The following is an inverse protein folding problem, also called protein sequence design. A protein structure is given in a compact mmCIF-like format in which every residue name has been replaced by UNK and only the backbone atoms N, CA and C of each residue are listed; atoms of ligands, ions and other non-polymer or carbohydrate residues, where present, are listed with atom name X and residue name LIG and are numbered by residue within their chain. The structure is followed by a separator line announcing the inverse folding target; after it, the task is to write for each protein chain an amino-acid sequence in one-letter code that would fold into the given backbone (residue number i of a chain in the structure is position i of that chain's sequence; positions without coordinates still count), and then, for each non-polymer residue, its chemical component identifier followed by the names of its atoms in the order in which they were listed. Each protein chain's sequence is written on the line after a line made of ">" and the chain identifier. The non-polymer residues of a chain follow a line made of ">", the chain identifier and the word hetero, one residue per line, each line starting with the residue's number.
data_IF_725341492917
#
_entry.id   IF_725341492917
#
_cell.length_a   1.000
_cell.length_b   1.000
_cell.length_c   1.000
_cell.angle_alpha   90.00
_cell.angle_beta   90.00
_cell.angle_gamma   90.00
#
_symmetry.space_group_name_H-M   'P 1'
#
loop_
_entity.id
_entity.type
_entity.pdbx_description
1 polymer ?
#
# COMPACT_ATOMS: atom_id res chain seq x y z
N UNK A 1 -24.18 -30.73 49.87
CA UNK A 1 -23.57 -31.57 50.30
C UNK A 1 -22.34 -31.62 49.12
N UNK A 2 -21.07 -31.64 50.16
CA UNK A 2 -20.76 -32.03 50.67
C UNK A 2 -19.84 -33.15 49.88
N UNK A 3 -18.13 -33.48 49.71
CA UNK A 3 -17.17 -32.86 49.88
C UNK A 3 -15.74 -33.05 49.61
N UNK A 4 -14.79 -32.59 49.62
CA UNK A 4 -13.70 -32.49 50.25
C UNK A 4 -12.43 -33.77 49.43
N UNK A 5 -11.46 -33.59 49.21
CA UNK A 5 -10.61 -34.17 49.28
C UNK A 5 -9.03 -34.11 48.51
N UNK A 6 -8.72 -32.76 49.96
CA UNK A 6 -7.26 -32.43 49.93
C UNK A 6 -5.90 -33.87 49.53
N UNK A 7 -4.89 -34.05 48.77
CA UNK A 7 -3.75 -34.83 49.49
C UNK A 7 -2.20 -33.34 48.56
N UNK A 8 -1.52 -33.16 49.15
CA UNK A 8 -0.45 -32.63 48.84
C UNK A 8 0.92 -33.77 50.02
N UNK A 9 1.91 -33.96 49.74
CA UNK A 9 3.36 -33.41 48.64
C UNK A 9 3.84 -34.65 48.83
N UNK A 10 4.55 -34.93 47.79
CA UNK A 10 6.44 -35.76 47.87
C UNK A 10 7.57 -34.95 47.74
N UNK A 11 8.36 -34.63 48.37
CA UNK A 11 9.80 -34.16 48.80
C UNK A 11 10.28 -35.05 47.99
N UNK A 12 11.82 -34.78 47.17
CA UNK A 12 12.99 -35.86 47.14
C UNK A 12 13.76 -34.64 47.01
N UNK A 13 15.04 -34.84 47.43
CA UNK A 13 16.28 -34.53 48.47
C UNK A 13 17.04 -34.21 47.01
N UNK A 14 17.83 -32.95 47.25
CA UNK A 14 19.15 -32.75 46.93
C UNK A 14 20.67 -33.63 46.73
N UNK A 15 21.40 -33.76 45.76
CA UNK A 15 22.18 -34.38 46.43
C UNK A 15 23.56 -33.04 45.38
N UNK A 16 24.20 -32.48 46.10
CA UNK A 16 25.32 -31.82 46.06
C UNK A 16 26.55 -32.46 45.47
N UNK A 17 27.32 -32.57 44.42
CA UNK A 17 28.31 -32.91 43.88
C UNK A 17 29.88 -32.09 43.38
N UNK A 18 30.12 -31.26 44.66
CA UNK A 18 31.52 -30.43 44.25
C UNK A 18 32.31 -31.37 43.14
N UNK A 19 32.85 -30.51 42.03
CA UNK A 19 33.87 -30.96 41.65
C UNK A 19 34.93 -29.47 41.14
N UNK A 20 36.08 -29.96 41.67
CA UNK A 20 37.11 -28.73 41.68
C UNK A 20 37.84 -29.37 40.08
N UNK A 21 37.82 -28.04 39.42
CA UNK A 21 38.46 -27.57 38.03
C UNK A 21 39.51 -26.99 38.15
N UNK A 22 40.78 -27.79 37.91
CA UNK A 22 42.28 -26.95 37.82
C UNK A 22 42.10 -26.56 36.60
N UNK A 23 42.94 -24.64 36.71
CA UNK A 23 42.95 -23.83 35.89
C UNK A 23 44.58 -24.56 35.25
N UNK A 24 44.51 -24.64 33.75
CA UNK A 24 45.57 -25.03 33.30
C UNK A 24 45.43 -23.26 31.78
N UNK A 25 46.02 -22.69 32.57
CA UNK A 25 46.17 -21.44 31.51
C UNK A 25 47.79 -22.06 30.13
N UNK A 26 46.80 -21.89 29.16
CA UNK A 26 47.57 -22.28 28.20
C UNK A 26 46.95 -21.05 27.06
N UNK A 27 47.83 -19.61 27.10
CA UNK A 27 47.95 -18.49 26.52
C UNK A 27 47.80 -19.05 24.58
N UNK A 28 46.29 -18.95 24.34
CA UNK A 28 46.05 -18.44 22.96
C UNK A 28 45.93 -17.21 22.49
N UNK A 29 47.04 -15.99 22.54
CA UNK A 29 46.16 -14.88 21.39
C UNK A 29 45.98 -15.69 20.30
N UNK A 30 44.25 -15.49 20.57
CA UNK A 30 43.82 -15.19 18.90
C UNK A 30 43.56 -14.06 18.86
N UNK A 31 44.15 -12.82 17.92
CA UNK A 31 43.79 -11.65 17.74
C UNK A 31 42.53 -11.73 16.96
N UNK A 32 41.72 -10.87 18.08
CA UNK A 32 40.31 -10.80 17.19
C UNK A 32 40.66 -9.50 16.13
N UNK A 33 40.55 -9.67 15.14
CA UNK A 33 40.67 -8.97 13.96
C UNK A 33 39.57 -7.87 14.45
N UNK A 34 40.12 -6.61 14.44
CA UNK A 34 39.66 -5.77 14.87
C UNK A 34 38.85 -5.07 13.18
N UNK A 35 37.69 -5.75 12.79
CA UNK A 35 36.87 -6.13 11.57
C UNK A 35 37.31 -3.81 11.52
N UNK A 36 38.03 -3.55 10.38
CA UNK A 36 38.68 -1.93 10.07
C UNK A 36 37.20 -1.64 10.33
N UNK A 37 36.99 -0.60 10.65
CA UNK A 37 35.42 0.22 11.08
C UNK A 37 35.93 0.95 9.46
N UNK A 38 35.49 0.60 8.44
CA UNK A 38 35.46 1.17 7.00
C UNK A 38 34.67 2.85 6.97
N UNK A 39 35.72 3.92 7.21
CA UNK A 39 35.42 4.84 7.72
C UNK A 39 34.10 5.15 6.42
N UNK A 40 33.13 5.40 6.62
CA UNK A 40 32.14 6.21 6.04
C UNK A 40 32.56 7.24 5.51
N UNK A 41 32.01 8.08 4.00
CA UNK A 41 32.40 8.71 3.09
C UNK A 41 31.26 9.41 3.02
N UNK A 42 31.08 10.57 2.54
CA UNK A 42 30.11 11.84 2.07
C UNK A 42 30.37 11.41 0.36
N UNK A 43 29.08 10.80 -0.06
CA UNK A 43 28.64 9.95 -1.32
C UNK A 43 27.72 11.62 -1.85
N UNK A 44 27.77 12.65 -1.53
CA UNK A 44 26.75 13.49 -1.95
C UNK A 44 25.39 13.03 -2.22
N UNK A 45 24.17 13.40 -2.94
CA UNK A 45 23.11 13.33 -3.06
C UNK A 45 22.43 13.23 -2.00
N UNK A 46 22.60 14.01 -0.88
CA UNK A 46 22.09 13.65 0.46
C UNK A 46 22.34 12.54 1.13
N UNK A 47 23.46 11.74 0.87
CA UNK A 47 24.23 11.10 1.59
C UNK A 47 25.25 11.91 1.86
N UNK A 48 25.85 11.98 3.65
CA UNK A 48 26.77 12.48 3.71
C UNK A 48 27.87 11.07 4.90
N UNK A 49 28.82 11.21 5.54
CA UNK A 49 29.30 10.42 6.13
C UNK A 49 29.08 9.72 7.36
N UNK A 50 27.18 10.50 7.87
CA UNK A 50 27.23 10.07 9.24
C UNK A 50 25.22 10.15 8.92
N UNK A 51 25.02 10.77 7.63
CA UNK A 51 23.92 11.01 7.69
C UNK A 51 22.89 10.77 6.14
N UNK A 52 21.18 10.25 6.18
CA UNK A 52 20.96 10.17 4.97
C UNK A 52 19.40 11.21 5.18
N UNK A 53 19.82 12.27 4.19
CA UNK A 53 18.41 13.38 4.03
C UNK A 53 17.82 12.46 3.07
N UNK A 54 16.19 12.63 4.27
CA UNK A 54 15.17 11.76 3.50
C UNK A 54 13.91 12.66 3.75
N UNK A 55 13.27 13.19 2.69
CA UNK A 55 12.16 14.12 2.80
C UNK A 55 10.88 13.04 3.04
N UNK A 56 10.26 13.34 3.65
CA UNK A 56 8.90 12.62 4.61
C UNK A 56 7.88 13.63 3.86
N UNK A 57 7.04 12.94 3.16
CA UNK A 57 5.29 14.05 2.90
C UNK A 57 4.40 13.91 4.35
N UNK A 58 3.68 14.85 4.03
CA UNK A 58 2.36 15.16 5.23
C UNK A 58 1.42 15.54 4.35
N UNK A 59 0.05 14.86 4.84
CA UNK A 59 -1.14 15.40 3.86
C UNK A 59 -1.78 16.53 4.89
N UNK A 60 -1.94 17.11 4.38
CA UNK A 60 -2.72 18.46 5.57
C UNK A 60 -3.90 17.86 4.85
N UNK A 61 -4.77 17.53 5.86
CA UNK A 61 -6.18 16.59 5.66
C UNK A 61 -7.33 17.72 6.24
N UNK A 62 -7.01 18.81 7.11
CA UNK A 62 -7.76 19.99 7.00
C UNK A 62 -8.29 20.53 5.91
N UNK A 63 -7.01 20.56 4.62
CA UNK A 63 -7.51 20.95 3.44
C UNK A 63 -8.36 19.96 2.74
N UNK A 64 -8.27 19.35 2.51
CA UNK A 64 -9.17 18.06 2.44
C UNK A 64 -10.67 17.94 3.27
N UNK A 65 -10.96 18.51 4.06
CA UNK A 65 -11.98 17.92 4.80
C UNK A 65 -13.46 18.06 4.33
N UNK A 66 -13.69 18.71 3.11
CA UNK A 66 -14.84 18.70 2.44
C UNK A 66 -15.06 17.31 1.88
N UNK A 67 -13.87 16.40 1.80
CA UNK A 67 -14.08 15.20 0.79
C UNK A 67 -14.17 14.65 1.27
N UNK A 68 -13.48 14.30 3.00
CA UNK A 68 -12.96 13.20 4.02
C UNK A 68 -13.20 13.22 5.06
N UNK A 69 -14.00 13.13 5.99
CA UNK A 69 -14.37 12.80 7.46
C UNK A 69 -13.22 12.47 8.43
N UNK A 70 -12.30 11.89 7.91
CA UNK A 70 -11.05 11.04 8.54
C UNK A 70 -9.70 12.26 8.89
N UNK A 71 -8.59 11.99 9.77
CA UNK A 71 -7.32 11.58 9.84
C UNK A 71 -6.91 11.29 10.34
N UNK A 72 -5.08 11.02 10.26
CA UNK A 72 -4.50 10.35 10.38
C UNK A 72 -3.33 10.76 11.85
N UNK A 73 -3.92 11.55 12.74
CA UNK A 73 -3.44 12.08 13.83
C UNK A 73 -2.28 12.92 13.59
N UNK A 74 -1.21 13.04 14.34
CA UNK A 74 -0.34 13.16 14.32
C UNK A 74 0.86 12.47 13.27
N UNK A 75 1.41 12.76 12.36
CA UNK A 75 1.52 12.08 11.18
C UNK A 75 3.04 12.07 11.25
N UNK A 76 3.57 13.64 11.53
CA UNK A 76 4.90 13.85 11.86
C UNK A 76 5.53 13.22 13.16
N UNK A 77 4.82 13.36 13.90
CA UNK A 77 5.50 12.66 14.99
C UNK A 77 5.46 11.00 15.27
N UNK A 78 4.01 10.69 14.53
CA UNK A 78 4.18 9.04 13.85
C UNK A 78 5.64 8.33 13.13
N UNK A 79 6.11 9.19 12.00
CA UNK A 79 6.98 9.23 11.33
C UNK A 79 8.34 9.19 11.97
N UNK A 80 8.24 10.48 12.54
CA UNK A 80 9.53 11.01 13.81
C UNK A 80 9.59 9.33 14.73
N UNK A 81 8.96 8.81 15.31
CA UNK A 81 9.00 7.64 16.19
C UNK A 81 9.50 6.44 15.31
N UNK A 82 9.24 6.24 13.93
CA UNK A 82 10.40 4.83 13.14
C UNK A 82 11.94 5.58 12.84
N UNK A 83 11.63 7.01 12.54
CA UNK A 83 13.05 7.25 12.30
C UNK A 83 13.55 7.28 13.36
N UNK A 84 13.50 7.33 14.66
CA UNK A 84 14.16 7.64 15.69
C UNK A 84 14.44 6.22 16.28
N UNK A 85 13.95 5.31 15.75
CA UNK A 85 13.39 3.75 16.05
C UNK A 85 14.97 3.31 15.29
N UNK A 86 15.15 3.63 14.03
CA UNK A 86 16.08 2.94 13.49
C UNK A 86 17.57 3.69 13.54
N UNK A 87 17.41 4.85 13.88
CA UNK A 87 18.84 5.90 14.43
C UNK A 87 19.27 5.21 15.62
N UNK A 88 18.65 4.94 16.71
CA UNK A 88 19.07 4.15 17.82
C UNK A 88 19.22 2.97 17.84
N UNK A 89 18.92 2.24 16.74
CA UNK A 89 19.00 0.89 16.19
C UNK A 89 20.61 1.17 15.56
N UNK A 90 21.02 1.68 15.12
CA UNK A 90 22.60 2.06 14.52
C UNK A 90 22.25 2.74 13.65
N UNK A 91 21.28 3.50 12.76
CA UNK A 91 20.60 3.95 11.32
C UNK A 91 20.50 2.79 10.27
N UNK A 92 21.53 3.58 8.93
CA UNK A 92 21.45 2.50 7.69
C UNK A 92 22.65 1.94 7.76
N UNK A 93 23.44 1.34 7.85
CA UNK A 93 24.67 1.06 7.74
C UNK A 93 25.80 1.87 8.22
N UNK A 94 25.31 2.37 9.60
CA UNK A 94 25.88 3.46 10.79
C UNK A 94 25.46 4.75 9.84
N UNK A 95 24.67 5.43 9.05
CA UNK A 95 24.03 6.28 8.78
C UNK A 95 22.96 7.00 9.44
N UNK A 96 22.30 7.84 9.96
CA UNK A 96 21.48 7.89 10.90
C UNK A 96 20.59 8.85 9.56
N UNK A 97 19.17 8.78 9.78
CA UNK A 97 18.26 9.32 8.90
C UNK A 97 18.01 10.85 9.47
N UNK A 98 18.21 11.37 8.45
CA UNK A 98 18.14 12.98 8.78
C UNK A 98 16.55 13.42 7.79
N UNK A 99 15.75 13.33 8.37
CA UNK A 99 14.04 13.48 8.07
C UNK A 99 13.94 14.69 7.94
N UNK A 100 13.50 15.40 6.75
CA UNK A 100 13.06 16.74 5.81
C UNK A 100 11.74 16.60 5.88
N UNK A 101 10.74 16.80 7.30
CA UNK A 101 9.27 17.06 6.95
C UNK A 101 8.78 18.02 6.10
N UNK A 102 7.72 18.01 5.17
CA UNK A 102 6.81 18.89 4.65
C UNK A 102 5.70 18.79 4.36
N UNK A 103 4.78 19.59 4.64
CA UNK A 103 3.09 19.82 4.60
C UNK A 103 2.91 20.14 3.07
N UNK A 104 1.83 19.12 2.57
CA UNK A 104 1.36 19.76 1.35
C UNK A 104 0.16 19.08 1.53
N UNK A 105 -0.56 19.94 -0.10
CA UNK A 105 -2.03 20.04 -0.26
C UNK A 105 -2.17 18.79 -1.71
N UNK A 106 -3.06 18.04 -1.01
CA UNK A 106 -3.07 16.64 -2.30
C UNK A 106 -4.47 17.59 -3.12
N UNK A 107 -4.86 18.55 -3.44
CA UNK A 107 -5.94 18.85 -4.46
C UNK A 107 -5.02 19.94 -5.34
N UNK A 108 -5.34 19.16 -6.93
CA UNK A 108 -4.60 19.98 -7.96
C UNK A 108 -4.96 21.84 -7.61
N UNK A 109 -3.87 22.28 -7.62
CA UNK A 109 -4.38 23.59 -7.64
C UNK A 109 -4.06 24.53 -6.76
N UNK A 110 -3.75 23.86 -5.39
CA UNK A 110 -3.69 24.28 -3.90
C UNK A 110 -2.22 24.51 -4.02
N UNK A 111 -1.61 25.08 -2.94
CA UNK A 111 0.23 25.44 -2.80
C UNK A 111 0.27 25.15 -1.21
N UNK A 112 1.23 24.46 -0.74
CA UNK A 112 2.25 23.91 -1.83
C UNK A 112 1.69 22.46 -2.22
N UNK A 113 1.92 22.43 -3.54
CA UNK A 113 1.42 21.36 -4.22
C UNK A 113 2.74 20.42 -4.57
N UNK A 114 2.60 19.12 -5.32
CA UNK A 114 3.25 17.88 -5.24
C UNK A 114 4.28 18.53 -5.97
N UNK A 115 4.09 19.22 -7.04
CA UNK A 115 5.48 19.94 -7.82
C UNK A 115 6.53 20.58 -7.43
N UNK A 116 5.72 22.16 -6.16
CA UNK A 116 6.59 22.43 -5.49
C UNK A 116 7.06 21.76 -4.59
N UNK A 117 6.57 20.70 -3.74
CA UNK A 117 7.20 20.03 -2.88
C UNK A 117 8.56 19.59 -3.56
N UNK A 118 8.95 18.89 -5.08
CA UNK A 118 9.63 18.12 -5.62
C UNK A 118 10.58 18.91 -5.49
N UNK A 119 10.84 20.04 -6.08
CA UNK A 119 11.48 21.65 -6.11
C UNK A 119 12.16 21.39 -4.97
N UNK A 120 11.39 21.85 -3.84
CA UNK A 120 11.50 21.76 -2.19
C UNK A 120 12.78 20.87 -1.73
N UNK A 121 12.28 20.10 -1.70
CA UNK A 121 12.99 18.57 -1.82
C UNK A 121 14.48 18.54 -2.34
N UNK A 122 14.05 18.48 -3.72
CA UNK A 122 15.22 17.86 -4.48
C UNK A 122 16.47 18.95 -4.87
N UNK A 123 16.29 20.48 -4.78
CA UNK A 123 17.08 21.52 -4.74
C UNK A 123 17.45 22.17 -3.65
N UNK A 124 16.11 22.49 -3.32
CA UNK A 124 16.79 23.05 -1.78
C UNK A 124 17.40 22.45 -0.43
N UNK A 125 16.75 21.09 -0.54
CA UNK A 125 17.53 20.69 0.61
C UNK A 125 18.14 19.59 0.31
N UNK A 126 18.38 18.63 -1.17
CA UNK A 126 19.24 17.86 -1.36
C UNK A 126 18.79 16.90 -1.19
N UNK A 127 17.64 16.23 -0.56
CA UNK A 127 17.55 14.64 -0.18
C UNK A 127 17.81 13.69 -1.12
N UNK A 128 17.86 12.27 -0.31
CA UNK A 128 18.71 11.20 -1.09
C UNK A 128 17.56 10.84 -1.80
N UNK A 129 16.04 10.48 -0.50
CA UNK A 129 14.97 9.94 -1.23
C UNK A 129 13.94 10.79 -0.44
N UNK A 130 12.40 10.60 -1.09
CA UNK A 130 11.48 10.98 -0.64
C UNK A 130 9.89 9.42 -0.26
N UNK A 131 9.95 9.52 0.90
CA UNK A 131 8.99 9.09 1.54
C UNK A 131 7.74 10.00 2.19
N UNK A 132 6.75 9.06 2.43
CA UNK A 132 5.71 9.28 2.87
C UNK A 132 4.40 9.11 2.12
N UNK A 133 3.49 9.67 2.51
CA UNK A 133 1.89 9.52 1.73
C UNK A 133 1.96 10.74 1.02
N UNK A 134 2.49 10.60 -0.40
CA UNK A 134 2.85 11.41 -1.31
C UNK A 134 1.89 11.08 -2.09
N UNK A 135 0.94 11.68 -2.36
CA UNK A 135 -0.62 11.65 -3.38
C UNK A 135 -0.51 12.55 -4.37
N UNK A 136 0.06 12.00 -5.59
CA UNK A 136 -0.33 13.17 -6.88
C UNK A 136 -1.15 12.27 -8.09
N UNK A 137 -2.18 12.72 -8.36
CA UNK A 137 -2.66 12.12 -9.35
C UNK A 137 -2.92 12.22 -10.65
N UNK A 138 -1.60 13.55 -11.03
CA UNK A 138 -1.07 13.37 -12.21
C UNK A 138 -0.01 12.76 -12.26
N UNK A 139 0.71 12.49 -11.77
CA UNK A 139 2.34 11.58 -11.42
C UNK A 139 3.54 12.83 -11.59
N UNK A 140 2.96 14.20 -12.14
CA UNK A 140 4.08 15.42 -12.34
C UNK A 140 4.82 15.18 -10.95
N UNK A 141 4.58 15.29 -9.96
CA UNK A 141 5.42 15.70 -8.64
C UNK A 141 6.62 14.01 -8.45
N UNK A 142 5.94 12.99 -8.51
CA UNK A 142 6.67 11.57 -8.59
C UNK A 142 7.65 11.57 -9.87
N UNK A 143 7.28 12.06 -10.44
CA UNK A 143 7.79 12.52 -12.00
C UNK A 143 9.48 13.26 -12.03
N UNK A 144 8.80 14.64 -11.46
CA UNK A 144 9.74 15.56 -10.91
C UNK A 144 10.85 15.05 -10.11
N UNK A 145 10.60 14.06 -9.10
CA UNK A 145 11.31 13.28 -8.08
C UNK A 145 12.02 12.47 -8.78
N UNK A 146 11.83 11.29 -9.25
CA UNK A 146 12.27 10.78 -9.66
C UNK A 146 13.01 10.67 -10.89
N UNK A 147 12.58 11.04 -12.02
CA UNK A 147 13.15 11.27 -13.67
C UNK A 147 13.68 12.73 -13.89
N UNK A 148 13.47 13.47 -12.93
CA UNK A 148 14.05 15.11 -13.35
C UNK A 148 15.54 15.07 -12.47
N UNK A 149 14.99 14.95 -11.10
CA UNK A 149 16.09 15.22 -10.28
C UNK A 149 17.40 13.61 -9.96
N UNK A 150 16.60 12.68 -10.64
CA UNK A 150 17.25 11.50 -10.17
C UNK A 150 17.21 11.09 -8.95
N UNK A 151 16.26 10.86 -7.85
CA UNK A 151 15.99 10.91 -6.68
C UNK A 151 14.95 9.63 -6.30
N UNK A 152 15.23 8.87 -5.41
CA UNK A 152 14.42 7.68 -4.82
C UNK A 152 13.16 8.13 -4.41
N UNK A 153 12.19 7.61 -5.02
CA UNK A 153 10.20 8.12 -4.52
C UNK A 153 10.06 6.82 -4.17
N UNK A 154 9.42 6.21 -2.68
CA UNK A 154 8.58 5.20 -2.25
C UNK A 154 7.15 6.22 -2.31
N UNK A 155 6.41 5.69 -2.37
CA UNK A 155 4.96 6.22 -2.25
C UNK A 155 3.76 5.38 -3.06
N UNK A 156 2.74 5.88 -2.73
CA UNK A 156 1.59 5.14 -2.80
C UNK A 156 0.57 5.47 -4.60
N UNK A 157 -0.20 4.98 -4.95
CA UNK A 157 -1.28 4.93 -5.74
C UNK A 157 -0.51 5.15 -7.40
N UNK A 158 0.86 4.60 -7.54
CA UNK A 158 1.61 4.66 -8.85
C UNK A 158 0.40 4.27 -10.07
N UNK A 159 0.77 4.39 -11.01
CA UNK A 159 0.73 4.25 -12.57
C UNK A 159 1.78 3.53 -13.03
N UNK A 160 1.98 2.65 -13.84
CA UNK A 160 3.00 1.69 -14.78
C UNK A 160 3.27 2.95 -15.70
N UNK A 161 3.14 3.25 -16.00
CA UNK A 161 3.01 4.79 -16.70
C UNK A 161 4.29 5.48 -16.57
N UNK A 162 4.06 5.57 -15.32
CA UNK A 162 4.81 6.81 -14.38
C UNK A 162 6.31 6.05 -13.89
N UNK A 163 6.29 4.57 -13.41
CA UNK A 163 7.43 4.06 -13.32
C UNK A 163 7.82 3.61 -14.93
N UNK A 164 7.42 3.60 -15.44
CA UNK A 164 8.35 2.98 -16.97
C UNK A 164 8.60 4.38 -17.48
N UNK A 165 8.38 5.84 -17.46
CA UNK A 165 8.85 6.76 -17.20
C UNK A 165 10.19 7.51 -16.24
N UNK A 166 10.52 6.60 -15.48
CA UNK A 166 11.60 6.91 -14.68
C UNK A 166 12.67 6.24 -14.85
N UNK A 167 13.93 6.55 -14.08
CA UNK A 167 14.81 5.56 -14.33
C UNK A 167 14.79 4.61 -13.37
N UNK A 168 14.85 3.30 -13.97
CA UNK A 168 14.59 1.94 -13.51
C UNK A 168 15.02 2.02 -11.67
N UNK A 169 14.45 1.82 -10.72
CA UNK A 169 14.27 1.60 -9.17
C UNK A 169 14.01 2.37 -8.76
N UNK A 170 14.08 4.10 -9.23
CA UNK A 170 13.93 5.06 -8.64
C UNK A 170 12.24 5.11 -8.32
N UNK A 171 11.22 5.11 -8.97
CA UNK A 171 10.30 5.30 -8.38
C UNK A 171 9.36 3.89 -8.16
N UNK A 172 8.98 3.51 -6.84
CA UNK A 172 8.81 2.33 -5.94
C UNK A 172 7.50 2.59 -5.63
N UNK A 173 6.93 1.23 -5.40
CA UNK A 173 5.74 1.48 -4.54
C UNK A 173 5.27 0.25 -3.70
N UNK A 174 5.38 -0.04 -2.57
CA UNK A 174 4.56 -1.31 -1.76
C UNK A 174 3.64 -1.36 -2.51
N UNK A 175 2.50 -1.01 -2.59
CA UNK A 175 1.39 -1.35 -2.87
C UNK A 175 1.40 -2.00 -4.51
N UNK A 176 0.76 -2.36 -5.32
CA UNK A 176 0.23 -2.70 -6.89
C UNK A 176 0.27 -1.45 -7.43
N UNK A 177 0.44 -1.36 -8.35
CA UNK A 177 -0.10 -0.38 -9.71
C UNK A 177 -1.25 -0.46 -9.97
N UNK A 178 -2.28 0.58 -10.89
CA UNK A 178 -3.31 0.51 -10.97
C UNK A 178 -3.55 -1.05 -12.42
N UNK A 179 -2.36 -0.61 -13.00
CA UNK A 179 -2.35 -1.60 -14.41
C UNK A 179 -2.31 -2.83 -14.09
N UNK A 180 -1.26 -3.17 -13.15
CA UNK A 180 -1.11 -4.41 -12.71
C UNK A 180 -2.23 -5.00 -12.03
N UNK A 181 -3.12 -4.37 -11.15
CA UNK A 181 -3.98 -4.77 -10.83
C UNK A 181 -5.14 -5.42 -11.70
N UNK A 182 -5.38 -4.56 -12.62
CA UNK A 182 -6.49 -5.23 -13.79
C UNK A 182 -5.49 -6.18 -14.65
N UNK A 183 -4.31 -5.78 -14.91
CA UNK A 183 -3.60 -8.02 -15.43
C UNK A 183 -3.92 -8.60 -15.02
N UNK A 184 -4.17 -8.43 -13.32
CA UNK A 184 -4.72 -10.12 -12.40
C UNK A 184 -6.07 -10.02 -12.67
N UNK A 185 -6.58 -8.78 -12.54
CA UNK A 185 -8.10 -9.33 -12.12
C UNK A 185 -8.83 -9.65 -13.14
N UNK A 186 -8.58 -9.14 -14.84
CA UNK A 186 -9.01 -9.77 -16.04
C UNK A 186 -8.88 -11.62 -15.99
N UNK A 187 -7.69 -12.18 -16.03
CA UNK A 187 -7.77 -13.24 -15.61
C UNK A 187 -8.40 -14.07 -14.70
N UNK A 188 -8.42 -13.54 -13.34
CA UNK A 188 -9.07 -14.25 -12.25
C UNK A 188 -10.57 -14.26 -12.70
N UNK A 189 -10.88 -13.00 -13.23
CA UNK A 189 -12.62 -12.86 -13.66
C UNK A 189 -12.63 -14.38 -14.31
N UNK A 190 -11.79 -14.28 -15.82
CA UNK A 190 -12.05 -15.25 -16.67
C UNK A 190 -11.83 -16.93 -16.27
N UNK A 191 -10.91 -16.95 -15.33
CA UNK A 191 -11.00 -18.20 -14.63
C UNK A 191 -11.97 -18.90 -13.73
N UNK A 192 -12.50 -17.76 -13.35
CA UNK A 192 -13.34 -18.04 -12.30
C UNK A 192 -14.80 -18.01 -13.02
N UNK A 193 -15.11 -18.42 -14.31
CA UNK A 193 -16.25 -18.12 -14.86
C UNK A 193 -17.39 -17.63 -14.17
N UNK A 194 -16.99 -16.51 -13.73
CA UNK A 194 -18.20 -15.24 -13.48
C UNK A 194 -18.26 -14.54 -14.49
N UNK A 195 -17.66 -14.10 -15.61
CA UNK A 195 -17.98 -13.77 -16.63
C UNK A 195 -18.74 -15.03 -18.00
N UNK A 196 -19.32 -15.74 -17.46
CA UNK A 196 -19.92 -16.94 -18.71
C UNK A 196 -21.31 -16.35 -18.80
N UNK A 197 -21.32 -15.75 -20.75
CA UNK A 197 -22.64 -15.33 -20.53
C UNK A 197 -22.73 -14.47 -20.29
N UNK A 198 -21.91 -13.47 -20.28
CA UNK A 198 -22.26 -11.90 -19.87
C UNK A 198 -21.84 -11.11 -20.95
N UNK A 199 -22.68 -9.54 -21.16
CA UNK A 199 -22.28 -8.97 -21.62
C UNK A 199 -21.70 -7.61 -20.78
N UNK A 200 -20.67 -7.47 -20.85
CA UNK A 200 -19.60 -5.95 -19.76
C UNK A 200 -20.04 -4.69 -20.68
N UNK A 201 -20.37 -3.43 -20.41
CA UNK A 201 -20.04 -2.56 -20.49
C UNK A 201 -19.22 -1.87 -19.17
N UNK A 202 -18.62 -0.70 -20.02
CA UNK A 202 -17.42 -0.41 -18.91
C UNK A 202 -18.20 1.13 -18.69
N UNK A 203 -17.58 1.80 -17.30
CA UNK A 203 -18.30 2.84 -16.93
C UNK A 203 -16.81 4.03 -16.12
N UNK A 204 -15.90 4.74 -16.71
CA UNK A 204 -14.41 4.69 -16.28
C UNK A 204 -14.74 6.95 -16.38
N UNK A 205 -14.10 7.23 -15.38
CA UNK A 205 -13.56 8.69 -16.23
C UNK A 205 -12.71 8.98 -16.97
N UNK A 206 -11.82 10.02 -17.49
CA UNK A 206 -11.40 10.59 -18.17
C UNK A 206 -9.75 9.99 -17.82
N UNK A 207 -9.13 9.67 -16.76
CA UNK A 207 -8.15 9.43 -16.50
C UNK A 207 -7.81 8.12 -16.12
N UNK A 208 -9.32 7.10 -16.46
CA UNK A 208 -9.09 5.67 -16.32
C UNK A 208 -9.13 5.04 -18.04
N UNK A 209 -9.71 5.89 -18.65
CA UNK A 209 -10.63 5.44 -20.22
C UNK A 209 -9.72 4.38 -20.86
N UNK A 210 -8.05 5.15 -20.83
CA UNK A 210 -6.55 5.04 -21.26
C UNK A 210 -6.72 3.12 -21.21
N UNK A 211 -6.48 2.84 -19.28
CA UNK A 211 -6.56 1.33 -19.14
C UNK A 211 -7.79 0.47 -19.33
N UNK A 212 -9.01 0.89 -19.20
CA UNK A 212 -10.35 0.55 -19.70
C UNK A 212 -9.96 -0.17 -21.40
N UNK A 213 -9.21 0.54 -22.04
CA UNK A 213 -9.43 0.59 -23.91
C UNK A 213 -8.25 -0.27 -24.12
N UNK A 214 -7.11 0.07 -23.81
CA UNK A 214 -5.95 -0.77 -23.93
C UNK A 214 -5.77 -2.13 -22.87
N UNK A 215 -6.25 -2.14 -22.19
CA UNK A 215 -5.91 -3.56 -21.48
C UNK A 215 -7.65 -4.61 -20.70
N UNK A 216 -8.40 -4.04 -20.41
CA UNK A 216 -9.41 -4.75 -20.27
C UNK A 216 -10.57 -4.81 -21.04
N UNK A 217 -10.62 -4.46 -22.28
CA UNK A 217 -11.38 -4.55 -23.62
C UNK A 217 -10.55 -5.51 -24.26
N UNK A 218 -9.88 -4.99 -24.47
CA UNK A 218 -8.77 -6.53 -25.52
C UNK A 218 -8.33 -7.56 -25.18
N UNK A 219 -8.18 -7.74 -23.59
CA UNK A 219 -8.06 -9.57 -22.55
C UNK A 219 -9.94 -9.58 -23.13
N UNK A 220 -11.00 -9.37 -22.37
CA UNK A 220 -12.34 -9.16 -23.01
C UNK A 220 -13.13 -10.07 -24.01
N UNK A 221 -12.15 -9.04 -25.36
CA UNK A 221 -12.65 -9.59 -26.60
C UNK A 221 -11.94 -10.71 -27.02
N UNK A 222 -10.50 -11.01 -26.47
CA UNK A 222 -9.67 -12.12 -26.66
C UNK A 222 -10.58 -13.13 -26.36
N UNK A 223 -10.67 -13.07 -24.80
CA UNK A 223 -11.56 -14.64 -24.34
C UNK A 223 -13.19 -15.01 -24.62
N UNK A 224 -13.21 -14.01 -25.71
CA UNK A 224 -14.87 -13.93 -26.80
C UNK A 224 -16.08 -13.91 -25.23
N UNK A 225 -15.70 -12.13 -24.54
CA UNK A 225 -17.00 -12.33 -23.83
C UNK A 225 -17.11 -11.16 -24.63
N UNK A 226 -18.38 -11.13 -24.22
CA UNK A 226 -19.18 -9.92 -25.44
C UNK A 226 -19.25 -8.46 -24.68
N UNK A 227 -18.92 -7.43 -25.17
CA UNK A 227 -18.67 -6.16 -25.09
C UNK A 227 -19.34 -4.99 -25.32
N UNK A 228 -20.17 -4.39 -24.23
CA UNK A 228 -21.05 -3.14 -24.67
C UNK A 228 -19.99 -1.79 -25.24
N UNK A 229 -20.57 -0.50 -24.85
CA UNK A 229 -20.12 0.62 -25.21
C UNK A 229 -19.39 1.34 -23.59
N UNK A 230 -18.63 2.29 -23.70
CA UNK A 230 -17.62 2.22 -23.01
C UNK A 230 -18.74 3.74 -22.60
N UNK A 231 -18.93 4.08 -21.54
CA UNK A 231 -19.28 5.51 -21.10
C UNK A 231 -17.78 6.14 -20.09
N UNK A 232 -17.69 7.21 -20.75
CA UNK A 232 -16.52 8.29 -19.95
C UNK A 232 -17.25 9.48 -19.95
N UNK A 233 -17.18 9.52 -17.88
CA UNK A 233 -17.78 10.28 -17.52
C UNK A 233 -16.41 11.49 -17.00
N UNK A 234 -17.28 12.61 -17.98
CA UNK A 234 -16.19 13.72 -17.58
C UNK A 234 -16.80 14.66 -15.81
N UNK A 235 -15.69 14.30 -15.13
CA UNK A 235 -16.21 14.69 -13.62
C UNK A 235 -15.01 15.85 -13.05
N UNK A 236 -15.48 16.96 -13.05
CA UNK A 236 -14.90 18.24 -12.97
C UNK A 236 -14.55 18.91 -11.25
N UNK A 237 -14.03 18.67 -10.49
CA UNK A 237 -13.95 18.80 -9.23
C UNK A 237 -15.49 18.29 -8.54
N UNK A 238 -15.68 18.53 -7.64
CA UNK A 238 -16.90 17.89 -7.08
C UNK A 238 -17.92 17.78 -7.79
N UNK A 239 -18.67 18.65 -8.75
CA UNK A 239 -19.72 18.81 -9.63
C UNK A 239 -20.05 17.83 -10.93
N UNK A 240 -21.01 16.55 -10.27
CA UNK A 240 -21.60 15.40 -10.99
C UNK A 240 -22.65 15.38 -12.07
N UNK A 241 -23.09 16.96 -11.96
CA UNK A 241 -24.33 16.84 -12.66
C UNK A 241 -24.09 16.41 -14.17
N UNK A 242 -23.29 17.06 -14.83
CA UNK A 242 -23.18 16.53 -16.08
C UNK A 242 -22.85 15.34 -16.08
N UNK A 243 -22.01 14.53 -15.23
CA UNK A 243 -21.36 13.46 -15.66
C UNK A 243 -22.83 12.26 -15.05
N UNK A 244 -23.69 12.81 -14.27
CA UNK A 244 -25.07 12.15 -14.17
C UNK A 244 -25.77 12.08 -15.21
N UNK A 245 -25.99 13.34 -15.90
CA UNK A 245 -26.67 13.71 -17.01
C UNK A 245 -26.44 12.22 -18.30
N UNK A 246 -25.13 12.54 -18.69
CA UNK A 246 -24.29 11.53 -19.52
C UNK A 246 -24.83 10.00 -19.10
N UNK A 247 -24.63 9.82 -17.43
CA UNK A 247 -24.96 8.50 -17.32
C UNK A 247 -26.03 7.71 -17.43
N UNK A 248 -27.23 8.56 -17.73
CA UNK A 248 -28.51 8.12 -18.00
C UNK A 248 -28.77 7.72 -19.39
N UNK A 249 -27.61 8.66 -20.17
CA UNK A 249 -28.04 8.14 -22.12
C UNK A 249 -27.06 6.86 -21.73
N UNK A 250 -26.10 6.55 -21.93
CA UNK A 250 -25.59 4.93 -21.12
C UNK A 250 -26.29 4.14 -20.92
N UNK A 251 -26.89 4.22 -19.55
CA UNK A 251 -27.76 3.00 -18.69
C UNK A 251 -28.72 2.81 -20.18
N UNK A 252 -29.47 3.55 -20.74
CA UNK A 252 -30.44 3.23 -21.99
C UNK A 252 -29.95 2.61 -23.11
N UNK A 253 -28.34 2.87 -23.65
CA UNK A 253 -27.48 2.23 -24.30
C UNK A 253 -27.51 0.60 -23.67
N UNK A 254 -26.78 0.63 -22.56
CA UNK A 254 -26.24 -0.68 -21.88
C UNK A 254 -27.34 -1.05 -22.27
N UNK A 255 -28.89 -0.84 -21.93
CA UNK A 255 -30.15 -1.96 -22.15
C UNK A 255 -30.46 -2.41 -23.30
N UNK A 256 -29.95 -1.44 -23.91
CA UNK A 256 -30.13 -1.72 -25.79
C UNK A 256 -28.81 -2.54 -26.21
N UNK A 257 -27.99 -2.84 -25.94
CA UNK A 257 -26.98 -3.63 -26.18
C UNK A 257 -27.34 -4.93 -25.47
N UNK A 258 -27.74 -5.14 -23.90
CA UNK A 258 -27.64 -6.65 -23.44
C UNK A 258 -27.20 -6.32 -22.48
N UNK A 259 -26.51 -5.22 -21.78
CA UNK A 259 -25.35 -5.36 -20.93
C UNK A 259 -26.20 -6.24 -19.86
N UNK A 260 -25.20 -6.29 -18.69
CA UNK A 260 -25.38 -7.53 -17.43
C UNK A 260 -24.47 -7.31 -16.84
N UNK A 261 -23.66 -7.07 -16.74
CA UNK A 261 -22.48 -6.52 -16.29
C UNK A 261 -21.78 -4.97 -16.27
N UNK A 262 -21.38 -4.19 -15.41
CA UNK A 262 -20.38 -3.16 -15.65
C UNK A 262 -19.19 -2.95 -14.69
N UNK A 263 -17.91 -3.21 -15.67
CA UNK A 263 -16.91 -3.16 -15.35
C UNK A 263 -16.62 -1.62 -14.75
N UNK A 264 -16.00 -0.80 -13.29
CA UNK A 264 -15.79 0.24 -13.25
C UNK A 264 -14.07 0.62 -12.78
N UNK A 265 -13.97 1.36 -13.75
CA UNK A 265 -12.33 2.07 -13.21
C UNK A 265 -12.33 3.44 -13.18
N UNK A 266 -11.68 3.88 -12.38
CA UNK A 266 -11.61 5.25 -11.95
C UNK A 266 -12.70 5.79 -10.76
N UNK A 267 -12.99 6.73 -10.97
CA UNK A 267 -14.28 7.01 -10.22
C UNK A 267 -14.63 7.17 -8.48
N UNK A 268 -13.21 7.05 -8.02
CA UNK A 268 -13.09 7.10 -6.89
C UNK A 268 -14.06 7.91 -5.94
N UNK A 269 -14.16 9.34 -5.78
CA UNK A 269 -14.89 9.96 -5.08
C UNK A 269 -16.54 10.09 -5.36
N UNK A 270 -16.63 9.32 -7.03
CA UNK A 270 -18.08 9.67 -7.55
C UNK A 270 -18.81 8.39 -7.60
N UNK A 271 -18.19 7.59 -7.27
CA UNK A 271 -18.76 5.99 -7.76
C UNK A 271 -20.39 6.18 -7.35
N UNK A 272 -20.09 6.42 -5.94
CA UNK A 272 -21.49 5.89 -5.26
C UNK A 272 -22.66 6.38 -5.40
N UNK A 273 -23.12 7.91 -6.09
CA UNK A 273 -23.86 8.13 -6.94
C UNK A 273 -24.25 7.45 -8.20
N UNK A 274 -23.07 6.94 -9.07
CA UNK A 274 -23.20 6.32 -10.66
C UNK A 274 -24.04 4.63 -9.91
N UNK A 275 -23.38 4.03 -8.76
CA UNK A 275 -23.33 3.00 -8.33
C UNK A 275 -25.29 2.79 -8.25
N UNK A 276 -25.74 3.89 -7.39
CA UNK A 276 -27.05 3.79 -7.09
C UNK A 276 -27.75 3.68 -7.95
N UNK A 277 -27.50 5.26 -9.11
CA UNK A 277 -28.48 5.53 -10.32
C UNK A 277 -28.11 3.92 -11.49
N UNK A 278 -27.00 3.15 -11.70
CA UNK A 278 -27.43 1.75 -12.49
C UNK A 278 -27.74 1.11 -11.61
N UNK A 279 -27.79 0.65 -10.55
CA UNK A 279 -28.74 -0.26 -9.29
C UNK A 279 -30.31 -0.06 -9.72
N UNK A 280 -30.97 1.30 -9.33
CA UNK A 280 -32.43 1.23 -9.78
C UNK A 280 -32.50 1.43 -11.26
N UNK A 281 -31.61 1.40 -12.11
CA UNK A 281 -32.25 1.58 -13.48
C UNK A 281 -32.32 0.02 -14.20
N UNK A 282 -31.32 -1.20 -13.48
CA UNK A 282 -30.53 -2.03 -14.03
C UNK A 282 -29.95 -3.27 -12.42
N UNK A 283 -31.20 -3.43 -11.61
CA UNK A 283 -30.86 -4.09 -10.32
C UNK A 283 -30.39 -5.13 -10.64
N UNK A 284 -30.39 -6.16 -11.24
CA UNK A 284 -29.55 -7.31 -11.51
C UNK A 284 -28.03 -7.31 -12.15
N UNK A 285 -27.66 -5.95 -12.56
CA UNK A 285 -26.48 -5.80 -13.14
C UNK A 285 -25.48 -6.27 -12.17
N UNK A 286 -24.57 -7.11 -12.72
CA UNK A 286 -23.32 -7.72 -11.94
C UNK A 286 -21.82 -6.36 -11.89
N UNK A 287 -21.71 -5.91 -11.04
CA UNK A 287 -20.42 -5.05 -10.81
C UNK A 287 -18.95 -5.19 -10.68
N UNK A 288 -17.91 -5.09 -11.43
CA UNK A 288 -16.95 -5.02 -11.29
C UNK A 288 -16.35 -3.86 -11.20
N UNK A 289 -15.17 -4.03 -9.96
CA UNK A 289 -14.04 -2.40 -9.55
C UNK A 289 -12.96 -3.29 -9.50
N UNK A 290 -11.59 -2.06 -10.19
CA UNK A 290 -10.42 -2.52 -10.39
C UNK A 290 -9.72 -1.23 -9.29
N UNK A 291 -10.49 -0.68 -8.29
CA UNK A 291 -9.91 0.20 -7.50
C UNK A 291 -10.71 -0.40 -6.12
N UNK A 292 -9.47 0.06 -4.71
CA UNK A 292 -10.03 -0.49 -3.18
C UNK A 292 -10.71 0.73 -2.61
N UNK A 293 -10.79 1.80 -3.27
CA UNK A 293 -11.74 2.94 -2.68
C UNK A 293 -13.39 2.39 -3.19
N UNK A 294 -13.54 1.45 -3.86
CA UNK A 294 -15.02 1.31 -4.34
C UNK A 294 -15.43 0.09 -2.99
N UNK A 295 -14.42 -0.96 -2.30
CA UNK A 295 -14.79 -1.30 -0.82
C UNK A 295 -15.07 -0.43 -0.20
N UNK A 296 -14.67 0.90 0.06
CA UNK A 296 -14.90 1.72 1.32
C UNK A 296 -16.31 2.09 1.07
N UNK A 297 -16.95 2.54 0.12
CA UNK A 297 -17.95 3.19 -0.06
C UNK A 297 -19.04 2.12 -0.21
N UNK A 298 -18.83 0.97 -0.54
CA UNK A 298 -19.53 -0.40 -0.10
C UNK A 298 -20.40 -0.48 1.43
N UNK A 299 -18.73 -0.19 1.88
CA UNK A 299 -18.92 -0.71 4.01
C UNK A 299 -19.87 0.65 3.87
N UNK A 300 -19.64 1.48 4.11
CA UNK A 300 -20.16 3.17 3.64
C UNK A 300 -22.14 2.82 3.95
N UNK A 301 -22.07 1.91 2.82
CA UNK A 301 -23.71 1.68 2.38
C UNK A 301 -24.42 0.60 3.67
N UNK A 302 -23.62 -0.14 3.96
CA UNK A 302 -23.55 -0.71 5.38
C UNK A 302 -24.17 0.17 6.54
N UNK A 303 -23.15 0.93 7.07
CA UNK A 303 -23.05 1.51 7.92
C UNK A 303 -24.49 2.66 7.61
N UNK A 304 -24.51 3.28 6.49
CA UNK A 304 -25.83 3.94 6.33
C UNK A 304 -27.32 2.88 6.42
N UNK A 305 -27.25 1.84 6.55
CA UNK A 305 -28.93 0.78 6.32
C UNK A 305 -29.03 0.69 5.06
N UNK A 306 -28.40 0.19 4.27
CA UNK A 306 -29.07 0.87 3.05
C UNK A 306 -29.13 -0.79 2.71
N UNK A 307 -30.26 -1.42 2.44
CA UNK A 307 -30.89 -2.47 2.27
C UNK A 307 -31.85 -3.00 1.04
N UNK A 308 -31.59 -3.26 0.47
CA UNK A 308 -30.58 -3.76 -0.59
C UNK A 308 -29.11 -3.25 -0.55
N UNK A 309 -28.20 -3.33 -0.20
CA UNK A 309 -26.68 -3.19 -0.65
C UNK A 309 -26.37 -2.76 -2.09
N UNK A 310 -26.07 -1.60 -2.50
CA UNK A 310 -26.02 -1.21 -4.10
C UNK A 310 -24.73 -2.27 -4.23
N UNK A 311 -23.54 -2.37 -3.12
CA UNK A 311 -22.61 -3.26 -4.19
C UNK A 311 -22.65 -4.66 -3.86
N UNK A 312 -23.87 -5.05 -3.64
CA UNK A 312 -23.91 -6.41 -3.23
C UNK A 312 -23.81 -7.69 -4.54
N UNK A 313 -22.30 -8.76 -4.05
CA UNK A 313 -22.22 -9.18 -5.25
C UNK A 313 -21.10 -8.94 -6.12
N UNK A 314 -20.92 -7.48 -5.30
CA UNK A 314 -19.76 -7.05 -6.75
C UNK A 314 -18.27 -7.52 -6.56
N UNK A 315 -17.52 -7.65 -7.77
CA UNK A 315 -16.50 -8.33 -7.64
C UNK A 315 -15.46 -7.23 -7.63
N UNK A 316 -14.36 -7.53 -7.06
CA UNK A 316 -13.00 -7.08 -7.35
C UNK A 316 -11.55 -7.95 -7.06
N UNK A 317 -10.30 -7.41 -7.42
CA UNK A 317 -9.05 -7.86 -7.04
C UNK A 317 -8.76 -7.06 -6.07
N UNK A 318 -8.62 -8.10 -4.90
CA UNK A 318 -7.90 -7.43 -3.44
C UNK A 318 -6.55 -8.60 -3.09
N UNK A 319 -6.07 -7.38 -2.36
CA UNK A 319 -4.39 -8.07 -1.75
C UNK A 319 -4.76 -9.19 -0.50
N UNK A 320 -3.96 -8.93 0.18
CA UNK A 320 -4.54 -9.44 2.02
C UNK A 320 -5.18 -8.19 1.93
N UNK A 321 -6.42 -8.45 3.13
CA UNK A 321 -7.28 -7.21 3.77
C UNK A 321 -6.43 -6.87 5.14
N UNK A 322 -6.96 -5.83 5.46
CA UNK A 322 -5.88 -5.17 6.97
C UNK A 322 -6.31 -6.19 7.65
N UNK A 323 -7.33 -6.40 7.85
CA UNK A 323 -8.06 -7.11 9.09
C UNK A 323 -7.16 -8.84 8.90
N UNK A 324 -6.50 -9.03 7.76
CA UNK A 324 -6.34 -10.41 8.01
C UNK A 324 -4.99 -10.43 8.34
N UNK A 325 -4.17 -9.21 7.49
CA UNK A 325 -3.12 -9.01 8.29
C UNK A 325 -2.62 -8.66 9.61
N UNK A 326 -3.60 -8.19 10.20
CA UNK A 326 -3.84 -7.53 11.67
C UNK A 326 -4.21 -9.02 12.82
N UNK A 327 -5.10 -10.39 11.81
CA UNK A 327 -4.90 -11.20 12.47
C UNK A 327 -3.78 -12.36 12.40
N UNK A 328 -3.26 -12.28 11.38
CA UNK A 328 -2.01 -13.16 10.81
C UNK A 328 -0.50 -12.39 11.41
N UNK A 329 -0.61 -11.18 11.71
CA UNK A 329 0.81 -10.06 11.74
C UNK A 329 1.93 -10.83 11.52
N UNK A 330 1.66 -10.22 9.92
CA UNK A 330 3.37 -9.95 9.48
C UNK A 330 4.38 -9.75 10.77
N UNK A 331 5.72 -10.43 10.07
CA UNK A 331 6.92 -9.63 11.32
C UNK A 331 6.71 -8.48 11.23
N UNK A 332 7.10 -7.67 10.43
CA UNK A 332 6.68 -6.12 10.18
C UNK A 332 5.79 -5.62 10.62
N UNK A 333 4.60 -5.95 10.53
CA UNK A 333 3.33 -5.70 11.34
C UNK A 333 3.74 -5.55 12.94
N UNK A 334 4.10 -6.14 13.22
CA UNK A 334 3.79 -6.57 14.70
C UNK A 334 5.12 -6.16 14.93
N UNK A 335 6.39 -5.36 14.48
CA UNK A 335 7.47 -4.44 14.55
C UNK A 335 7.07 -3.18 14.48
N UNK A 336 6.37 -2.67 13.59
CA UNK A 336 5.90 -1.25 13.86
C UNK A 336 4.78 -1.22 14.45
N UNK A 337 3.87 -1.79 14.76
CA UNK A 337 3.09 -1.91 16.78
C UNK A 337 3.79 -1.89 17.71
N UNK A 338 4.65 -2.76 17.64
CA UNK A 338 5.56 -3.06 18.90
C UNK A 338 6.63 -1.80 19.22
N UNK A 339 6.70 -1.07 18.21
CA UNK A 339 7.55 0.47 18.01
C UNK A 339 6.76 1.83 18.20
N UNK A 340 5.97 1.53 17.70
CA UNK A 340 5.08 2.79 18.05
C UNK A 340 3.77 2.76 19.43
N UNK A 341 3.63 1.60 20.16
CA UNK A 341 3.36 1.41 21.17
C UNK A 341 4.31 1.29 22.31
N UNK A 342 5.74 0.89 22.35
CA UNK A 342 6.68 1.34 23.04
C UNK A 342 6.49 3.44 23.12
N UNK A 343 6.83 3.43 21.94
CA UNK A 343 7.04 5.02 22.38
C UNK A 343 6.43 6.00 22.66
N UNK A 344 4.91 5.46 22.31
CA UNK A 344 4.11 6.57 22.98
C UNK A 344 2.84 6.06 24.27
N UNK A 345 3.09 4.77 24.76
CA UNK A 345 2.30 3.67 25.28
C UNK A 345 0.38 4.27 25.24
N UNK A 346 0.68 4.11 23.85
CA UNK A 346 -1.05 4.29 22.97
C UNK A 346 -0.92 2.79 22.76
N UNK A 347 -2.14 2.13 22.55
CA UNK A 347 -2.31 0.79 21.73
C UNK A 347 -2.56 1.61 20.42
N UNK A 348 -2.12 0.49 19.33
CA UNK A 348 -2.29 0.65 17.92
C UNK A 348 -3.98 0.20 18.07
N UNK A 349 -4.94 0.71 17.13
CA UNK A 349 -6.30 -0.12 17.39
C UNK A 349 -6.19 -1.14 16.20
N UNK A 350 -6.81 -2.22 15.77
CA UNK A 350 -7.10 -2.70 14.43
C UNK A 350 -7.71 -2.19 13.62
N UNK A 351 -7.23 -2.39 12.32
CA UNK A 351 -7.80 -1.73 11.25
C UNK A 351 -9.45 -1.14 11.08
N UNK A 352 -10.15 -1.97 11.34
CA UNK A 352 -11.47 -1.83 11.57
C UNK A 352 -12.18 -0.63 12.70
N UNK A 353 -10.88 -0.35 13.93
CA UNK A 353 -11.30 0.17 15.04
C UNK A 353 -10.64 1.97 15.17
N UNK A 354 -11.34 2.39 14.58
CA UNK A 354 -11.36 4.08 14.93
C UNK A 354 -11.59 5.05 16.00
N UNK A 355 -10.64 5.64 16.31
CA UNK A 355 -11.00 6.83 17.52
C UNK A 355 -11.53 7.62 16.89
N UNK A 356 -12.17 8.86 18.06
CA UNK A 356 -12.63 9.87 17.43
C UNK A 356 -11.34 11.10 18.10
N UNK A 357 -11.29 12.14 17.24
CA UNK A 357 -10.48 13.12 18.17
C UNK A 357 -11.25 14.40 18.52
N UNK A 358 -10.40 15.31 19.11
CA UNK A 358 -11.61 16.43 20.20
C UNK A 358 -12.28 16.85 19.21
N UNK A 359 -11.93 17.23 17.97
CA UNK A 359 -12.90 17.68 16.75
C UNK A 359 -13.87 16.93 16.29
N UNK A 360 -14.35 16.05 16.60
CA UNK A 360 -15.32 14.82 16.15
C UNK A 360 -14.64 13.61 14.47
N UNK A 361 -13.48 14.21 14.39
CA UNK A 361 -13.35 13.55 13.11
C UNK A 361 -12.57 12.35 13.65
N UNK A 362 -12.73 11.29 12.70
CA UNK A 362 -12.58 9.68 12.76
C UNK A 362 -10.88 9.62 12.58
N UNK A 363 -10.27 8.97 13.47
CA UNK A 363 -8.43 9.09 13.64
C UNK A 363 -8.62 7.48 12.47
N UNK A 364 -7.45 7.54 11.32
CA UNK A 364 -7.56 6.44 11.25
C UNK A 364 -5.79 5.82 11.80
N UNK A 365 -5.38 5.50 12.84
CA UNK A 365 -4.28 5.64 13.52
C UNK A 365 -3.66 4.36 12.72
N UNK A 366 -4.32 3.28 12.72
CA UNK A 366 -3.66 2.10 11.92
C UNK A 366 -2.79 2.10 10.91
N UNK A 367 -3.45 3.27 9.43
CA UNK A 367 -3.01 3.28 8.74
C UNK A 367 -2.03 4.35 8.64
N UNK A 368 -1.78 5.30 9.73
CA UNK A 368 -0.72 6.37 9.81
C UNK A 368 0.75 5.39 10.59
N UNK A 369 -0.03 4.38 11.02
CA UNK A 369 1.58 3.54 11.92
C UNK A 369 1.79 2.81 10.55
N UNK A 370 1.26 2.57 10.15
CA UNK A 370 1.72 1.10 9.07
C UNK A 370 2.43 1.97 7.64
N UNK A 371 1.34 2.87 7.19
CA UNK A 371 2.45 3.46 6.09
C UNK A 371 3.21 4.16 6.59
N UNK A 372 3.90 4.75 6.96
CA UNK A 372 5.35 5.54 7.88
C UNK A 372 5.90 4.63 8.22
N UNK A 373 5.38 3.44 8.75
CA UNK A 373 6.60 2.20 9.01
C UNK A 373 7.34 1.46 7.40
N UNK A 374 5.66 1.16 7.05
CA UNK A 374 6.58 0.09 5.98
C UNK A 374 7.06 1.00 4.74
N UNK A 375 6.85 1.93 4.72
CA UNK A 375 7.83 3.39 3.72
C UNK A 375 9.36 3.21 4.01
N UNK A 376 9.24 3.39 5.42
CA UNK A 376 10.74 3.81 5.85
C UNK A 376 11.13 2.45 6.05
N UNK A 377 10.97 1.48 6.74
CA UNK A 377 11.23 -0.48 6.63
C UNK A 377 11.90 -0.59 5.19
N UNK A 378 11.12 -0.46 4.31
CA UNK A 378 10.79 -0.36 2.90
C UNK A 378 12.70 0.17 2.58
N UNK A 379 12.71 1.34 2.62
CA UNK A 379 13.36 2.04 2.15
C UNK A 379 14.95 1.54 2.95
N UNK A 380 14.94 1.44 4.34
CA UNK A 380 15.98 0.77 5.27
C UNK A 380 16.51 -0.64 4.61
N UNK A 381 15.45 -1.26 4.49
CA UNK A 381 15.73 -2.68 3.85
C UNK A 381 16.46 -2.91 2.67
N UNK A 382 16.22 -1.78 1.54
CA UNK A 382 17.20 -1.88 0.89
C UNK A 382 18.03 -0.93 -0.31
N UNK A 383 18.55 -0.19 1.10
CA UNK A 383 19.41 0.96 1.60
C UNK A 383 20.98 -0.19 2.21
N UNK A 384 20.15 -1.04 3.31
CA UNK A 384 21.33 -2.10 4.09
C UNK A 384 21.74 -3.43 2.59
N UNK A 385 20.71 -3.57 1.86
CA UNK A 385 21.47 -4.42 0.81
C UNK A 385 22.32 -3.71 -0.21
N UNK A 386 22.59 -2.42 -0.30
CA UNK A 386 23.53 -1.32 -0.91
C UNK A 386 24.84 -1.50 -0.37
N UNK A 387 24.39 -1.60 1.16
CA UNK A 387 25.78 -1.58 2.04
C UNK A 387 26.45 0.05 1.94
N UNK A 388 27.39 0.17 2.55
CA UNK A 388 28.30 1.72 2.86
C UNK A 388 28.30 2.47 1.77
N UNK A 389 28.27 2.07 0.40
CA UNK A 389 28.13 2.57 -0.36
C UNK A 389 27.20 3.17 -0.78
N UNK A 390 26.21 3.57 -0.15
CA UNK A 390 24.80 4.41 -0.88
C UNK A 390 24.84 5.50 -2.14
N UNK A 391 24.67 4.83 -3.06
CA UNK A 391 24.76 5.50 -4.06
C UNK A 391 23.33 5.47 -5.21
N UNK A 392 23.19 6.71 -5.98
CA UNK A 392 21.50 6.09 -6.18
C UNK A 392 21.81 4.85 -7.41
N UNK A 393 23.40 4.95 -8.13
CA UNK A 393 23.52 3.98 -8.75
C UNK A 393 23.68 2.34 -8.10
N UNK A 394 23.65 2.29 -7.09
CA UNK A 394 24.01 1.30 -6.43
C UNK A 394 22.53 0.67 -5.76
N UNK A 395 21.55 1.44 -5.58
CA UNK A 395 20.75 1.57 -4.83
C UNK A 395 19.78 1.01 -6.26
N UNK A 396 19.86 1.52 -7.51
CA UNK A 396 19.17 1.00 -8.75
C UNK A 396 19.62 -0.86 -8.74
N UNK A 397 20.69 -0.85 -8.92
CA UNK A 397 21.49 -2.26 -8.82
C UNK A 397 20.70 -3.24 -7.61
N UNK A 398 20.38 -2.90 -6.76
CA UNK A 398 20.16 -3.44 -5.30
C UNK A 398 18.79 -3.62 -5.68
N UNK A 399 17.90 -3.02 -5.45
CA UNK A 399 16.34 -3.11 -6.35
C UNK A 399 16.29 -4.16 -7.67
N UNK A 400 17.13 -4.05 -8.75
CA UNK A 400 16.81 -4.65 -9.86
C UNK A 400 17.11 -6.60 -9.38
N UNK A 401 17.62 -6.78 -8.40
CA UNK A 401 18.26 -8.25 -7.71
C UNK A 401 17.70 -8.37 -6.85
N UNK A 402 16.75 -7.44 -5.80
CA UNK A 402 15.89 -7.76 -4.35
C UNK A 402 16.09 -9.30 -4.46
N UNK A 403 15.04 -9.18 -5.12
CA UNK A 403 13.88 -10.53 -4.85
C UNK A 403 12.46 -10.53 -4.04
N UNK A 404 12.40 -11.23 -2.82
CA UNK A 404 11.48 -11.21 -2.23
C UNK A 404 11.67 -9.64 -1.11
N UNK A 405 10.82 -9.32 -0.95
CA UNK A 405 11.05 -7.95 0.16
C UNK A 405 9.84 -8.77 1.26
N UNK A 406 9.55 -7.79 2.66
CA UNK A 406 8.70 -8.76 3.31
C UNK A 406 7.49 -6.92 3.68
N UNK A 407 6.37 -7.12 3.52
CA UNK A 407 5.90 -5.71 3.73
C UNK A 407 4.75 -5.78 4.41
N UNK A 408 3.92 -4.74 5.05
CA UNK A 408 3.44 -4.54 6.19
C UNK A 408 2.03 -5.29 6.25
N UNK A 409 2.03 -4.96 4.99
CA UNK A 409 0.32 -5.57 4.45
C UNK A 409 0.66 -7.34 4.26
N UNK A 410 2.18 -7.85 3.50
CA UNK A 410 1.79 -9.05 3.20
C UNK A 410 2.94 -9.82 2.72
N UNK A 411 3.60 -10.91 3.57
CA UNK A 411 4.88 -11.79 2.55
C UNK A 411 5.18 -11.84 1.35
N UNK A 412 3.74 -11.56 0.46
CA UNK A 412 3.98 -11.82 -0.95
C UNK A 412 4.09 -10.85 -1.91
N UNK A 413 5.08 -10.22 -1.35
CA UNK A 413 5.82 -9.73 -2.22
C UNK A 413 7.28 -9.87 -3.15
N UNK A 414 7.67 -9.10 -3.76
CA UNK A 414 8.82 -8.64 -4.56
C UNK A 414 8.85 -7.51 -5.26
N UNK A 415 10.43 -7.38 -5.75
CA UNK A 415 10.81 -6.71 -6.25
C UNK A 415 12.12 -7.23 -7.20
N UNK A 416 12.69 -6.68 -8.62
CA UNK A 416 13.19 -7.02 -9.50
C UNK A 416 13.48 -6.01 -10.66
N UNK A 417 14.37 -5.86 -11.21
CA UNK A 417 14.54 -5.30 -13.06
C UNK A 417 13.20 -5.03 -13.84
N UNK A 418 12.61 -4.17 -13.68
CA UNK A 418 11.31 -3.68 -14.69
C UNK A 418 9.87 -3.67 -13.53
N UNK A 419 9.89 -4.38 -12.67
CA UNK A 419 8.71 -4.57 -11.51
C UNK A 419 9.61 -3.92 -10.42
N UNK A 420 8.85 -2.96 -9.57
CA UNK A 420 8.83 -1.86 -9.12
C UNK A 420 7.99 -1.52 -8.33
N UNK A 421 6.62 -2.08 -8.27
CA UNK A 421 5.51 -2.09 -7.40
C UNK A 421 5.47 -3.52 -6.57
N UNK A 422 5.89 -3.67 -5.22
CA UNK A 422 6.45 -4.61 -4.74
C UNK A 422 5.24 -5.90 -4.28
N UNK A 423 3.87 -5.15 -4.06
CA UNK A 423 2.76 -6.16 -3.65
C UNK A 423 2.41 -7.14 -4.75
N UNK A 424 2.15 -8.39 -4.67
CA UNK A 424 2.04 -9.73 -5.39
C UNK A 424 0.48 -10.52 -5.21
N UNK A 425 0.64 -10.04 -3.94
CA UNK A 425 -1.13 -10.83 -3.44
C UNK A 425 -2.07 -10.37 -4.00
N UNK A 426 -2.61 -11.48 -4.39
CA UNK A 426 -3.50 -11.05 -5.30
C UNK A 426 -4.86 -11.94 -4.98
N UNK A 427 -6.07 -11.68 -5.42
CA UNK A 427 -7.33 -12.65 -5.43
C UNK A 427 -8.72 -12.02 -5.63
N UNK A 428 -9.53 -13.23 -6.73
CA UNK A 428 -10.70 -12.23 -6.71
C UNK A 428 -11.95 -12.56 -5.72
N UNK A 429 -12.16 -11.46 -5.38
CA UNK A 429 -13.48 -10.97 -4.20
C UNK A 429 -14.54 -11.28 -4.33
N UNK A 430 -15.78 -11.26 -3.60
CA UNK A 430 -16.87 -10.18 -3.30
C UNK A 430 -17.52 -9.87 -2.81
N UNK A 431 -17.37 -8.39 -2.67
CA UNK A 431 -18.29 -8.05 -1.40
C UNK A 431 -19.67 -8.48 -0.95
N UNK A 432 -19.88 -8.29 0.15
CA UNK A 432 -21.66 -9.43 0.58
C UNK A 432 -21.33 -8.65 2.12
N UNK A 433 -22.05 -7.90 2.18
CA UNK A 433 -22.81 -6.98 3.07
C UNK A 433 -23.28 -7.49 4.26
N UNK A 434 -23.66 -8.60 4.24
CA UNK A 434 -23.75 -9.83 5.49
C UNK A 434 -22.51 -9.92 6.63
N UNK A 435 -20.57 -9.79 6.07
CA UNK A 435 -19.87 -9.98 6.48
C UNK A 435 -19.23 -9.25 7.81
N UNK A 436 -19.03 -9.18 8.62
CA UNK A 436 -18.41 -8.35 9.96
C UNK A 436 -19.71 -7.63 10.09
N UNK A 437 -19.04 -5.93 10.77
CA UNK A 437 -20.70 -5.34 10.89
C UNK A 437 -20.84 -4.19 10.19
N UNK A 438 -19.80 -4.17 8.90
CA UNK A 438 -19.72 -2.98 8.11
C UNK A 438 -19.76 -3.77 6.52
N UNK A 439 -19.71 -5.01 6.54
CA UNK A 439 -19.40 -5.61 5.09
C UNK A 439 -18.68 -6.10 4.75
N UNK A 440 -18.14 -6.98 3.95
CA UNK A 440 -16.57 -7.27 3.50
C UNK A 440 -16.12 -7.98 2.44
N UNK A 441 -14.98 -8.08 2.16
CA UNK A 441 -14.86 -9.03 0.76
C UNK A 441 -14.38 -10.25 1.20
N UNK A 442 -15.91 -11.54 0.32
CA UNK A 442 -15.50 -12.54 0.81
C UNK A 442 -14.65 -13.09 -0.51
N UNK A 443 -13.70 -13.93 -0.19
CA UNK A 443 -12.83 -14.78 -1.68
C UNK A 443 -13.58 -15.38 -1.83
N UNK A 444 -13.84 -15.30 -3.42
CA UNK A 444 -13.96 -16.47 -4.72
C UNK A 444 -12.48 -17.48 -4.91
N UNK A 445 -11.36 -16.75 -5.17
CA UNK A 445 -10.62 -17.35 -5.31
C UNK A 445 -9.47 -17.15 -4.21
N UNK A 446 -8.60 -18.08 -4.11
CA UNK A 446 -7.57 -18.03 -3.06
C UNK A 446 -6.51 -16.76 -3.59
N UNK A 447 -6.06 -16.64 -2.36
CA UNK A 447 -4.98 -15.47 -2.34
C UNK A 447 -4.08 -16.23 -2.89
N UNK A 448 -3.33 -15.56 -4.10
CA UNK A 448 -2.19 -15.82 -5.14
C UNK A 448 -0.79 -15.24 -5.25
N UNK A 449 0.35 -15.53 -5.34
CA UNK A 449 1.54 -14.77 -5.87
C UNK A 449 1.22 -14.68 -7.58
N UNK A 450 0.86 -13.36 -8.19
CA UNK A 450 0.39 -12.78 -9.09
C UNK A 450 1.98 -12.22 -10.04
N UNK A 451 3.36 -12.33 -9.46
CA UNK A 451 4.14 -12.44 -9.65
C UNK A 451 5.01 -13.05 -10.98
N UNK A 452 3.87 -14.53 -11.00
CA UNK A 452 4.10 -15.79 -10.73
C UNK A 452 5.67 -16.11 -10.96
N UNK A 453 6.42 -15.61 -10.35
CA UNK A 453 7.79 -16.04 -9.84
C UNK A 453 8.89 -15.08 -10.81
N UNK A 454 8.85 -14.66 -11.17
CA UNK A 454 9.24 -13.40 -11.92
C UNK A 454 10.60 -13.03 -11.30
N UNK A 455 10.37 -12.54 -9.98
CA UNK A 455 11.43 -11.96 -9.13
C UNK A 455 12.15 -13.01 -7.80
N UNK A 456 11.99 -14.34 -8.56
CA UNK A 456 11.76 -15.33 -7.34
C UNK A 456 13.98 -16.02 -8.15
N UNK A 457 14.75 -15.31 -7.12
CA UNK A 457 15.76 -15.85 -7.60
C UNK A 457 16.59 -14.77 -7.85
N UNK A 458 17.44 -13.71 -7.83
CA UNK A 458 19.12 -13.64 -8.35
C UNK A 458 19.53 -15.23 -8.31
N UNK A 459 19.87 -15.93 -9.33
CA UNK A 459 20.50 -16.98 -9.41
C UNK A 459 22.60 -16.06 -8.59
N UNK A 460 22.69 -16.67 -7.33
CA UNK A 460 24.24 -16.56 -7.17
C UNK A 460 25.05 -16.82 -8.00
N UNK A 461 25.45 -15.79 -9.11
CA UNK A 461 26.33 -16.01 -10.13
C UNK A 461 27.46 -16.03 -9.29
#
# INVERSE_FOLDING_TARGET
>A
MAGTGISRPSKWKVWFAALVVVALALGASGGVAAAGSTKLKDLGHGVSAKDIKVGIAIINYDSIAEYVDFERGDQEKTAQIFVDNINKNGGVDGRMIDPVYKTYEPIPGRTPDPLALCTSWTEDEGVFAVLGVFIDFSGQGQLCIAKEHNTIHIGHELEDKWIEQSPGGLLLTPDTTKETAVKVFVPLLLSSGKLKGKTVGFLTDQNAEGRVEDLVVPALKKAKIKTGSTAVLSITGTDTSAAQAQLDSFIEKWKSEGVNTIYMAGLTASAKQFVEKIKQAMPNVLLLADASSTAEQAQDEVKAGKSPNPYEGMLGVIGETSEESWGSKTKLLQQCVDIYEKATKTTVPGPDEVTTNAKGKTVELYIAVTDFCGELFMFRTIAEEVGPNLTIKNWQKAVDKFGKIELVATDIASLCKGKYAADDAFRLAAFDSAVGEDGDWKSVTPLKDASGGRCTKATKS
#
